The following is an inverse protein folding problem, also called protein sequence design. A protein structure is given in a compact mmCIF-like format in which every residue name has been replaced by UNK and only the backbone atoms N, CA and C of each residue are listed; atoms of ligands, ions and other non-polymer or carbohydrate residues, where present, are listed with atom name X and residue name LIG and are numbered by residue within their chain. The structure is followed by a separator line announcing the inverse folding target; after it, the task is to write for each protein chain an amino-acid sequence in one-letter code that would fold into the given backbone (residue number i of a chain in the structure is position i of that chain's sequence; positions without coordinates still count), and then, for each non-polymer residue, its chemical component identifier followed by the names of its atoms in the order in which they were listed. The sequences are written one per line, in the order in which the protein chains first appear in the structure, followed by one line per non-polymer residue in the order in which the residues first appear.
data_IF_688197699682
#
_entry.id   IF_688197699682
#
_cell.length_a   1.000
_cell.length_b   1.000
_cell.length_c   1.000
_cell.angle_alpha   90.00
_cell.angle_beta   90.00
_cell.angle_gamma   90.00
#
_symmetry.space_group_name_H-M   'P 1'
#
loop_
_entity.id
_entity.type
_entity.pdbx_description
1 polymer ?
#
# COMPACT_ATOMS: atom_id res chain seq x y z
N UNK A 1 7.03 -9.57 -26.24
CA UNK A 1 6.19 -8.37 -26.15
C UNK A 1 4.90 -8.64 -26.14
N UNK A 2 4.40 -9.90 -26.59
CA UNK A 2 2.73 -10.60 -26.45
C UNK A 2 2.70 -11.10 -24.66
N UNK A 3 3.69 -11.64 -24.48
CA UNK A 3 3.35 -12.44 -23.55
C UNK A 3 2.84 -11.36 -21.55
N UNK A 4 3.77 -10.32 -21.64
CA UNK A 4 3.31 -8.79 -20.67
C UNK A 4 1.87 -8.68 -20.89
N UNK A 5 1.37 -8.47 -22.24
CA UNK A 5 -0.34 -8.22 -21.94
C UNK A 5 -0.96 -9.17 -22.05
N UNK A 6 -0.70 -10.70 -21.55
CA UNK A 6 -1.53 -11.53 -21.61
C UNK A 6 -1.87 -11.75 -20.31
N UNK A 7 -3.86 -11.75 -20.08
CA UNK A 7 -4.00 -11.52 -18.73
C UNK A 7 -3.94 -12.77 -18.19
N UNK A 8 -3.77 -13.86 -18.40
CA UNK A 8 -3.77 -14.96 -17.90
C UNK A 8 -2.32 -15.41 -18.03
N UNK A 9 -0.90 -14.25 -18.00
CA UNK A 9 -0.07 -15.13 -17.42
C UNK A 9 0.29 -14.67 -16.58
N UNK A 10 1.26 -15.25 -15.59
CA UNK A 10 1.70 -15.45 -13.86
C UNK A 10 1.94 -14.44 -13.97
N UNK A 11 2.89 -14.17 -14.70
CA UNK A 11 4.38 -12.71 -14.57
C UNK A 11 3.42 -11.51 -14.84
N UNK A 12 2.83 -11.28 -15.67
CA UNK A 12 1.79 -10.38 -16.32
C UNK A 12 1.36 -9.57 -15.17
N UNK A 13 0.12 -10.58 -14.23
CA UNK A 13 -0.87 -10.90 -12.97
C UNK A 13 0.14 -10.11 -12.08
N UNK A 14 1.31 -11.17 -11.56
CA UNK A 14 2.11 -10.46 -10.66
C UNK A 14 2.47 -8.95 -10.38
N UNK A 15 3.23 -8.61 -11.91
CA UNK A 15 3.57 -7.11 -12.36
C UNK A 15 2.59 -6.14 -11.88
N UNK A 16 1.30 -6.50 -12.49
CA UNK A 16 -0.12 -5.83 -12.20
C UNK A 16 -0.63 -5.63 -10.96
N UNK A 17 -0.04 -6.69 -10.43
CA UNK A 17 -0.48 -6.43 -8.95
C UNK A 17 0.81 -5.56 -7.62
N UNK A 18 1.70 -5.69 -8.22
CA UNK A 18 2.74 -4.86 -7.99
C UNK A 18 2.62 -3.20 -8.26
N UNK A 19 2.17 -2.67 -9.72
CA UNK A 19 1.65 -1.65 -9.38
C UNK A 19 0.43 -1.15 -8.94
N UNK A 20 -0.58 -2.04 -8.74
CA UNK A 20 -1.18 -2.12 -7.58
C UNK A 20 -1.03 -1.22 -6.43
N UNK A 21 -0.29 -2.42 -5.54
CA UNK A 21 0.24 -2.35 -4.46
C UNK A 21 1.21 -0.34 -4.34
N UNK A 22 1.81 -0.39 -5.30
CA UNK A 22 2.59 0.94 -5.65
C UNK A 22 1.41 1.89 -5.84
N UNK A 23 0.35 1.88 -6.16
CA UNK A 23 -0.58 3.12 -6.30
C UNK A 23 -1.13 3.25 -5.21
N UNK A 24 -1.09 2.21 -4.15
CA UNK A 24 -2.26 1.63 -3.23
C UNK A 24 -1.56 2.13 -1.87
N UNK A 25 -0.22 1.63 -1.78
CA UNK A 25 0.55 1.97 -0.69
C UNK A 25 1.57 3.06 -0.76
N UNK A 26 2.39 3.01 -2.25
CA UNK A 26 3.29 3.96 -2.69
C UNK A 26 2.64 5.66 -2.48
N UNK A 27 1.93 5.96 -3.61
CA UNK A 27 1.41 6.83 -3.72
C UNK A 27 0.17 7.16 -2.75
N UNK A 28 -0.50 6.57 -2.70
CA UNK A 28 -1.62 7.27 -1.71
C UNK A 28 -1.34 7.16 0.07
N UNK A 29 -0.19 6.50 0.14
CA UNK A 29 0.07 6.68 1.68
C UNK A 29 1.56 6.56 1.73
N UNK A 30 2.61 6.11 1.11
CA UNK A 30 3.99 6.41 1.99
C UNK A 30 4.47 7.61 1.18
N UNK A 31 4.17 8.19 0.18
CA UNK A 31 4.84 9.32 -0.51
C UNK A 31 4.33 10.67 0.54
N UNK A 32 3.55 10.70 1.05
CA UNK A 32 3.39 11.36 2.46
C UNK A 32 4.51 11.23 3.23
N UNK A 33 4.76 10.51 3.82
CA UNK A 33 6.02 10.04 4.81
C UNK A 33 7.54 10.83 4.54
N UNK A 34 7.39 10.34 2.90
CA UNK A 34 8.66 10.78 2.30
C UNK A 34 8.83 12.58 1.87
N UNK A 35 7.81 13.19 1.82
CA UNK A 35 7.57 14.55 1.94
C UNK A 35 7.01 14.93 2.86
N UNK A 36 6.95 14.90 3.95
CA UNK A 36 6.96 15.79 5.55
C UNK A 36 7.69 16.39 5.61
N UNK A 37 9.28 15.94 5.62
CA UNK A 37 10.29 16.72 5.81
C UNK A 37 9.99 18.31 5.15
N UNK A 38 9.70 18.43 3.75
CA UNK A 38 9.60 19.73 2.97
C UNK A 38 8.39 20.01 3.19
N UNK A 39 7.37 19.62 3.50
CA UNK A 39 5.74 20.47 3.62
C UNK A 39 6.11 20.85 5.28
N UNK A 40 6.81 20.30 6.42
CA UNK A 40 6.90 21.10 7.40
C UNK A 40 7.62 22.62 7.47
N UNK A 41 8.44 23.03 6.48
CA UNK A 41 9.24 24.08 6.20
C UNK A 41 8.34 25.20 6.28
N UNK A 42 7.39 24.72 5.49
CA UNK A 42 6.16 26.24 4.64
C UNK A 42 4.96 26.01 4.55
N UNK A 43 4.50 24.93 5.09
CA UNK A 43 3.17 24.29 4.99
C UNK A 43 2.58 23.75 6.23
N UNK A 44 2.97 22.81 6.81
CA UNK A 44 2.32 21.62 7.65
C UNK A 44 3.27 21.97 8.94
N UNK A 45 2.57 21.84 10.04
CA UNK A 45 2.67 21.70 11.13
C UNK A 45 3.18 20.38 11.52
N UNK A 46 3.80 19.30 12.56
CA UNK A 46 4.28 18.22 13.14
C UNK A 46 2.66 17.94 13.59
N UNK A 47 2.17 18.49 14.21
CA UNK A 47 0.56 18.01 14.75
C UNK A 47 -0.57 18.10 13.50
N UNK A 48 -0.47 18.50 13.27
CA UNK A 48 -1.49 18.13 11.44
C UNK A 48 -0.75 17.35 10.58
N UNK A 49 0.52 16.87 10.61
CA UNK A 49 1.10 16.20 9.79
C UNK A 49 0.52 14.64 10.27
N UNK A 50 0.19 14.76 11.74
CA UNK A 50 -0.09 13.39 12.19
C UNK A 50 -1.46 13.07 12.69
N UNK A 51 -2.16 14.30 12.20
CA UNK A 51 -3.80 14.08 12.14
C UNK A 51 -3.85 13.96 10.79
N UNK A 52 -3.37 14.23 9.51
CA UNK A 52 -3.34 13.83 8.39
C UNK A 52 -2.62 12.28 7.99
N UNK A 53 -1.88 11.68 8.54
CA UNK A 53 -1.89 10.01 8.49
C UNK A 53 -2.55 9.40 9.18
N UNK A 54 -2.59 9.93 10.60
CA UNK A 54 -3.81 8.98 11.27
C UNK A 54 -5.57 8.78 10.42
N UNK A 55 -5.71 10.42 9.71
CA UNK A 55 -7.18 9.81 8.82
C UNK A 55 -7.02 9.17 7.71
N UNK A 56 -5.33 9.02 6.85
CA UNK A 56 -5.72 7.95 5.75
C UNK A 56 -5.09 6.30 6.51
N UNK A 57 -4.72 6.56 7.57
CA UNK A 57 -5.35 4.93 8.08
C UNK A 57 -6.59 5.09 8.64
N UNK A 58 -7.54 5.56 8.84
CA UNK A 58 -9.17 5.68 9.32
C UNK A 58 -9.62 5.34 7.99
N UNK A 59 -9.51 5.94 7.12
CA UNK A 59 -9.78 5.89 5.50
C UNK A 59 -9.72 4.58 4.95
N UNK A 60 -8.12 4.14 5.40
CA UNK A 60 -7.83 2.70 5.09
C UNK A 60 -8.63 1.56 5.69
N UNK A 61 -8.81 1.82 7.10
CA UNK A 61 -9.22 0.80 7.92
C UNK A 61 -10.86 0.61 7.46
N UNK A 62 -11.53 1.48 7.36
CA UNK A 62 -12.98 1.47 6.47
C UNK A 62 -13.24 1.03 5.22
N UNK A 63 -12.29 1.10 4.38
CA UNK A 63 -12.08 0.78 2.94
C UNK A 63 -11.52 -1.18 3.31
N UNK A 64 -10.59 -1.34 4.09
CA UNK A 64 -10.44 -2.92 4.47
C UNK A 64 -11.78 -3.66 5.22
N UNK A 65 -12.50 -3.18 5.77
CA UNK A 65 -13.80 -3.74 6.78
C UNK A 65 -14.54 -3.67 5.65
N UNK A 66 -15.04 -2.65 4.36
CA UNK A 66 -15.50 -2.75 3.41
C UNK A 66 -15.67 -3.85 2.77
N UNK A 67 -13.98 -4.18 2.40
CA UNK A 67 -13.87 -5.64 1.42
C UNK A 67 -14.28 -6.68 1.78
N UNK A 68 -14.23 -6.92 3.71
CA UNK A 68 -14.75 -8.25 3.78
C UNK A 68 -16.25 -8.52 3.53
N UNK A 69 -17.35 -7.55 3.31
CA UNK A 69 -18.47 -7.88 2.56
C UNK A 69 -18.69 -7.98 1.24
N UNK A 70 -17.64 -7.86 0.52
CA UNK A 70 -17.70 -8.15 -1.18
C UNK A 70 -17.00 -9.28 -1.45
N UNK A 71 -17.59 -11.03 -1.80
CA UNK A 71 -17.72 -11.57 -2.08
C UNK A 71 -17.37 -11.80 -3.15
N UNK A 72 -17.73 -11.08 -4.37
CA UNK A 72 -18.03 -11.44 -6.03
C UNK A 72 -17.10 -10.70 -6.67
N UNK A 73 -16.05 -11.73 -7.30
CA UNK A 73 -14.79 -11.21 -7.44
C UNK A 73 -15.29 -9.69 -8.80
N UNK A 74 -16.28 -9.78 -9.64
CA UNK A 74 -16.44 -8.84 -10.06
C UNK A 74 -17.10 -7.44 -9.28
N UNK A 75 -17.38 -7.84 -8.83
CA UNK A 75 -17.68 -6.57 -7.29
C UNK A 75 -16.32 -5.97 -6.71
N UNK A 76 -15.23 -6.76 -6.81
CA UNK A 76 -14.05 -7.00 -5.94
C UNK A 76 -13.29 -5.80 -6.97
N UNK A 77 -13.57 -6.21 -8.63
CA UNK A 77 -12.45 -5.55 -10.14
C UNK A 77 -13.64 -4.42 -10.51
N UNK A 78 -14.57 -4.12 -9.10
CA UNK A 78 -15.30 -3.16 -10.06
C UNK A 78 -14.90 -1.69 -8.78
N UNK A 79 -14.93 -2.16 -7.68
CA UNK A 79 -13.82 -1.88 -6.59
C UNK A 79 -12.25 -1.19 -6.34
N UNK A 80 -11.64 -2.16 -7.22
CA UNK A 80 -10.26 -2.30 -7.66
C UNK A 80 -10.17 -0.49 -8.41
N UNK A 81 -10.85 -0.86 -9.46
CA UNK A 81 -10.90 0.23 -10.19
C UNK A 81 -11.48 1.40 -9.81
N UNK A 82 -12.15 1.71 -8.97
CA UNK A 82 -12.87 3.22 -8.21
C UNK A 82 -11.85 3.17 -7.24
N UNK A 83 -10.70 1.99 -6.40
CA UNK A 83 -9.95 2.67 -5.58
C UNK A 83 -8.55 3.48 -6.42
N UNK A 84 -8.45 3.00 -7.54
CA UNK A 84 -7.34 3.41 -9.11
C UNK A 84 -7.78 4.84 -9.26
N UNK A 85 -9.03 5.43 -9.31
CA UNK A 85 -9.48 6.48 -9.37
C UNK A 85 -8.70 7.10 -8.88
N UNK A 86 -10.00 6.69 -7.10
CA UNK A 86 -9.74 7.51 -5.93
C UNK A 86 -8.65 8.11 -5.10
N UNK A 87 -7.39 7.15 -5.44
CA UNK A 87 -6.50 7.12 -4.97
C UNK A 87 -5.20 8.39 -6.19
N UNK A 88 -5.72 8.21 -7.48
CA UNK A 88 -4.91 9.48 -8.39
C UNK A 88 -5.54 10.63 -8.00
N UNK A 89 -6.97 11.01 -7.97
CA UNK A 89 -7.59 11.91 -8.16
C UNK A 89 -7.18 12.50 -6.67
N UNK A 90 -7.66 11.82 -5.42
CA UNK A 90 -7.21 12.59 -4.11
C UNK A 90 -5.25 12.92 -3.95
N UNK A 91 -4.33 12.56 -4.82
CA UNK A 91 -3.18 12.62 -4.97
C UNK A 91 -3.52 14.19 -5.80
N UNK A 92 -3.66 14.06 -6.60
CA UNK A 92 -3.77 15.35 -7.42
C UNK A 92 -4.43 16.37 -6.51
N UNK A 93 -5.21 16.20 -6.07
CA UNK A 93 -6.02 17.02 -4.87
C UNK A 93 -4.60 18.00 -4.07
N UNK A 94 -4.17 17.12 -3.45
CA UNK A 94 -3.30 17.45 -2.65
C UNK A 94 -1.80 18.00 -3.25
N UNK A 95 -1.76 17.92 -4.73
CA UNK A 95 -0.55 19.01 -5.47
C UNK A 95 -1.38 20.10 -5.49
N UNK A 96 -2.73 20.16 -5.78
CA UNK A 96 -3.22 21.38 -6.40
C UNK A 96 -4.00 22.44 -5.41
N UNK A 97 -4.42 21.54 -4.19
CA UNK A 97 -4.81 22.67 -3.52
C UNK A 97 -3.51 23.03 -1.93
N UNK A 98 -3.91 24.33 -1.24
CA UNK A 98 -3.37 24.24 -0.04
C UNK A 98 -4.06 24.25 1.25
N UNK A 99 -5.21 24.10 0.85
CA UNK A 99 -6.63 24.34 1.78
C UNK A 99 -6.87 22.78 2.68
N UNK A 100 -6.83 22.95 4.16
CA UNK A 100 -6.81 21.82 5.10
C UNK A 100 -7.75 21.18 4.86
N UNK A 101 -9.03 21.18 4.86
CA UNK A 101 -10.11 20.71 4.74
C UNK A 101 -9.65 19.79 3.20
N UNK A 102 -9.39 20.29 2.24
CA UNK A 102 -8.99 19.44 1.06
C UNK A 102 -7.90 18.10 1.13
N UNK A 103 -7.28 18.60 2.15
CA UNK A 103 -6.55 17.85 2.96
C UNK A 103 -6.39 16.78 3.76
N UNK A 104 -7.47 17.14 4.77
CA UNK A 104 -8.21 16.12 5.53
C UNK A 104 -9.67 14.99 4.46
N UNK A 105 -10.05 15.53 4.06
CA UNK A 105 -10.95 15.08 2.80
C UNK A 105 -10.01 13.51 2.22
N UNK A 106 -8.89 13.97 0.90
CA UNK A 106 -7.81 13.93 0.52
C UNK A 106 -7.54 12.48 1.14
N UNK A 107 -7.11 12.99 2.16
CA UNK A 107 -6.30 11.65 3.37
C UNK A 107 -7.52 10.82 3.70
N UNK A 108 -8.25 10.90 3.92
CA UNK A 108 -9.71 10.07 4.22
C UNK A 108 -9.76 9.18 2.96
N UNK A 109 -9.66 9.86 1.75
CA UNK A 109 -9.85 9.19 0.42
C UNK A 109 -9.04 8.11 0.37
N UNK A 110 -7.48 8.66 0.39
CA UNK A 110 -6.42 8.29 -0.20
C UNK A 110 -6.35 7.40 0.30
N UNK A 111 -6.59 7.22 1.89
CA UNK A 111 -6.68 5.58 2.51
C UNK A 111 -7.70 4.63 2.40
N UNK A 112 -8.81 4.95 2.07
CA UNK A 112 -10.11 4.50 1.41
C UNK A 112 -9.54 3.47 0.09
N UNK A 113 -8.77 4.38 -0.98
CA UNK A 113 -8.48 4.07 -2.13
C UNK A 113 -7.08 2.65 -2.13
N UNK A 114 -6.36 3.35 -0.72
CA UNK A 114 -5.45 2.67 -0.85
C UNK A 114 -5.89 0.84 0.04
N UNK A 115 -6.73 0.58 0.69
CA UNK A 115 -7.32 -0.26 0.83
C UNK A 115 -7.98 -1.36 -0.60
N UNK A 116 -8.55 -0.30 -1.56
CA UNK A 116 -9.29 -0.71 -2.13
C UNK A 116 -7.78 -1.37 -3.58
N UNK A 117 -7.03 -1.01 -3.70
CA UNK A 117 -6.39 -1.21 -4.78
C UNK A 117 -5.62 -2.20 -3.55
N UNK A 118 -4.64 -2.25 -2.77
CA UNK A 118 -3.89 -3.27 -1.89
C UNK A 118 -4.88 -4.42 -1.58
N UNK A 119 -5.69 -4.49 -0.83
CA UNK A 119 -6.61 -5.74 -0.23
C UNK A 119 -7.40 -5.49 -1.14
N UNK A 120 -8.49 -5.76 -2.17
CA UNK A 120 -8.89 -6.09 -3.05
C UNK A 120 -8.39 -6.26 -4.48
N UNK A 121 -7.33 -5.46 -4.67
CA UNK A 121 -6.48 -5.88 -5.76
C UNK A 121 -5.18 -7.51 -5.65
N UNK A 122 -4.77 -7.14 -3.98
CA UNK A 122 -3.69 -8.91 -3.93
C UNK A 122 -5.09 -9.75 -4.31
N UNK A 123 -6.49 -9.74 -3.96
CA UNK A 123 -7.43 -10.77 -3.94
C UNK A 123 -7.91 -11.37 -4.98
N UNK A 124 -7.84 -10.27 -5.74
CA UNK A 124 -7.77 -10.36 -7.53
C UNK A 124 -6.52 -11.36 -7.78
N UNK A 125 -5.47 -10.45 -7.76
CA UNK A 125 -4.48 -11.33 -7.79
C UNK A 125 -4.05 -12.79 -7.57
N UNK A 126 -4.51 -12.91 -6.13
CA UNK A 126 -4.44 -14.41 -5.81
C UNK A 126 -5.49 -15.57 -6.47
N UNK A 127 -6.53 -14.79 -7.28
CA UNK A 127 -7.65 -15.32 -7.42
C UNK A 127 -7.24 -15.85 -9.01
N UNK A 128 -6.54 -14.82 -9.75
CA UNK A 128 -6.42 -15.35 -11.18
C UNK A 128 -5.22 -16.07 -11.17
N UNK A 129 -3.74 -16.27 -10.08
CA UNK A 129 -2.87 -16.70 -10.42
C UNK A 129 -3.11 -18.45 -10.58
N UNK A 130 -2.37 -19.12 -11.57
CA UNK A 130 -2.67 -20.00 -11.95
C UNK A 130 -1.68 -21.32 -11.75
N UNK A 131 -0.62 -20.94 -10.53
CA UNK A 131 0.81 -21.68 -10.24
C UNK A 131 -0.03 -22.38 -9.15
N UNK A 132 0.66 -23.86 -9.14
CA UNK A 132 0.78 -24.72 -7.98
C UNK A 132 1.54 -24.64 -6.89
N UNK A 133 2.29 -23.42 -7.10
CA UNK A 133 2.82 -22.78 -5.34
C UNK A 133 2.46 -21.06 -5.56
N UNK A 134 1.54 -20.93 -5.06
CA UNK A 134 0.74 -19.47 -4.76
C UNK A 134 1.44 -19.06 -3.77
N UNK A 135 1.62 -19.42 -2.79
CA UNK A 135 2.02 -18.82 -1.28
C UNK A 135 3.60 -18.25 -1.92
N UNK A 136 4.46 -19.13 -3.50
CA UNK A 136 6.11 -18.15 -3.73
C UNK A 136 5.55 -17.21 -4.72
N UNK A 137 4.73 -17.15 -5.38
CA UNK A 137 4.07 -16.02 -6.24
C UNK A 137 3.72 -14.70 -5.23
N UNK A 138 2.70 -14.87 -4.33
CA UNK A 138 2.14 -13.96 -3.28
C UNK A 138 3.21 -13.78 -2.39
N UNK A 139 4.42 -13.83 -2.31
CA UNK A 139 5.98 -13.57 -1.88
C UNK A 139 6.20 -12.29 -2.30
N UNK A 140 6.31 -12.73 -3.89
CA UNK A 140 6.84 -11.89 -4.95
C UNK A 140 5.93 -10.74 -5.13
N UNK A 141 4.68 -11.13 -5.01
CA UNK A 141 3.73 -9.83 -5.18
C UNK A 141 3.48 -8.77 -4.28
N UNK A 142 3.69 -9.80 -2.95
CA UNK A 142 4.01 -8.50 -1.66
C UNK A 142 5.38 -7.73 -1.70
N UNK A 143 6.38 -8.15 -2.29
CA UNK A 143 7.37 -7.26 -2.39
C UNK A 143 7.06 -6.15 -2.91
N UNK A 144 6.22 -6.36 -3.91
CA UNK A 144 5.55 -4.44 -4.28
C UNK A 144 5.31 -3.87 -3.27
N UNK A 145 5.24 -3.93 -1.34
CA UNK A 145 5.49 -3.39 -0.50
C UNK A 145 6.34 -2.47 -0.67
N UNK A 146 8.08 -2.90 -0.70
CA UNK A 146 9.39 -2.47 -0.64
C UNK A 146 9.14 -1.33 -2.33
N UNK A 147 9.28 -2.29 -3.35
CA UNK A 147 8.90 -1.47 -3.97
C UNK A 147 8.19 -0.26 -4.40
N UNK A 148 7.11 -0.27 -3.40
CA UNK A 148 6.08 1.37 -3.58
C UNK A 148 7.00 1.97 -2.31
N UNK A 149 7.55 1.78 -1.77
CA UNK A 149 8.44 2.77 -0.29
C UNK A 149 9.49 3.65 -1.58
N UNK A 150 10.25 2.43 -2.05
CA UNK A 150 11.30 3.02 -2.90
C UNK A 150 10.98 4.05 -4.05
N UNK A 151 10.33 3.47 -4.62
CA UNK A 151 10.07 3.59 -5.87
C UNK A 151 9.28 5.72 -5.57
N UNK A 152 8.32 5.62 -4.64
CA UNK A 152 7.85 7.12 -4.74
C UNK A 152 8.90 7.76 -3.59
N UNK A 153 9.69 7.27 -2.54
CA UNK A 153 10.99 8.18 -2.05
C UNK A 153 11.87 8.75 -3.37
N UNK A 154 12.05 8.24 -4.42
CA UNK A 154 12.84 8.07 -5.29
C UNK A 154 12.52 9.24 -6.72
N UNK A 155 11.33 9.13 -6.66
CA UNK A 155 10.80 10.20 -7.66
C UNK A 155 10.60 11.45 -6.46
N UNK A 156 10.24 11.97 -5.71
CA UNK A 156 10.33 12.52 -4.47
C UNK A 156 11.40 13.19 -4.42
N UNK A 157 12.42 12.13 -4.21
CA UNK A 157 13.99 12.70 -3.82
C UNK A 157 14.81 13.50 -5.28
N UNK A 158 14.28 12.68 -6.21
CA UNK A 158 14.55 13.49 -7.88
C UNK A 158 13.56 14.64 -7.94
N UNK A 159 12.61 15.05 -7.90
CA UNK A 159 11.98 16.27 -7.88
C UNK A 159 12.49 17.24 -7.30
N UNK A 160 12.73 17.11 -5.70
CA UNK A 160 12.93 18.39 -4.89
C UNK A 160 14.65 18.55 -4.93
N UNK A 161 15.06 17.03 -5.89
CA UNK A 161 17.04 17.42 -5.70
C UNK A 161 16.97 18.22 -6.88
N UNK A 162 16.02 18.46 -7.99
CA UNK A 162 15.81 19.05 -8.63
C UNK A 162 15.03 20.39 -9.08
N UNK A 163 15.26 20.97 -7.95
CA UNK A 163 14.56 22.59 -7.51
C UNK A 163 13.08 22.35 -7.75
N UNK A 164 12.53 21.62 -7.98
CA UNK A 164 11.01 21.11 -7.56
C UNK A 164 10.40 21.51 -6.34
N UNK A 165 9.31 21.92 -6.09
CA UNK A 165 8.33 21.89 -4.93
C UNK A 165 7.48 20.32 -4.66
N UNK A 166 7.27 20.13 -3.24
CA UNK A 166 6.53 19.30 -2.74
C UNK A 166 5.28 19.07 -3.60
N UNK A 167 5.09 20.10 -4.07
CA UNK A 167 3.18 20.13 -4.79
C UNK A 167 3.76 19.42 -6.27
N UNK A 168 4.93 19.93 -6.64
CA UNK A 168 5.20 18.91 -8.23
C UNK A 168 5.51 17.63 -7.93
N UNK A 169 5.94 17.39 -6.76
CA UNK A 169 6.41 15.73 -6.36
C UNK A 169 4.93 15.42 -5.93
N UNK A 170 3.49 15.44 -5.85
CA UNK A 170 2.33 15.21 -5.71
C UNK A 170 2.25 15.28 -7.45
N UNK A 171 2.10 16.27 -8.27
CA UNK A 171 1.93 15.86 -9.15
C UNK A 171 2.50 14.93 -10.21
N UNK A 172 3.82 15.00 -9.90
CA UNK A 172 4.70 13.64 -11.03
C UNK A 172 4.39 12.05 -10.45
N UNK A 173 3.91 12.17 -8.49
CA UNK A 173 3.64 10.97 -8.64
C UNK A 173 2.30 10.38 -8.91
N UNK A 174 1.08 11.56 -9.06
CA UNK A 174 -0.94 11.28 -9.90
C UNK A 174 -0.25 11.07 -11.47
N UNK A 175 1.02 11.53 -11.78
CA UNK A 175 1.00 11.24 -12.95
C UNK A 175 1.75 9.66 -13.46
N UNK A 176 2.50 9.40 -12.99
CA UNK A 176 3.37 8.20 -12.50
C UNK A 176 2.17 6.99 -12.26
N UNK A 177 1.02 7.29 -11.23
CA UNK A 177 0.05 6.48 -10.74
C UNK A 177 -0.58 6.63 -11.97
N UNK A 178 -1.25 7.32 -12.73
CA UNK A 178 -2.04 6.92 -13.56
C UNK A 178 -1.37 6.26 -14.92
N UNK A 179 -0.24 6.06 -15.37
CA UNK A 179 0.66 5.81 -16.51
C UNK A 179 0.82 4.29 -15.93
N UNK A 180 1.16 3.72 -14.51
CA UNK A 180 0.83 2.43 -13.96
C UNK A 180 -0.44 2.04 -13.96
N UNK A 181 -1.29 2.77 -13.76
CA UNK A 181 -2.51 2.41 -13.30
C UNK A 181 -3.54 1.40 -14.94
N UNK A 182 -2.78 2.26 -15.82
CA UNK A 182 -3.47 1.55 -17.31
C UNK A 182 -3.23 -0.04 -17.36
N UNK A 183 -1.70 -0.20 -17.31
CA UNK A 183 -1.41 -1.93 -17.04
C UNK A 183 -2.28 -2.77 -16.14
N UNK A 184 -2.22 -1.86 -14.81
CA UNK A 184 -2.79 -2.45 -13.68
C UNK A 184 -4.10 -3.12 -14.15
N UNK A 185 -5.17 -2.18 -14.25
CA UNK A 185 -6.59 -2.19 -14.43
C UNK A 185 -6.75 -2.92 -15.75
N UNK A 186 -5.82 -3.14 -16.78
CA UNK A 186 -6.09 -3.87 -18.12
C UNK A 186 -5.49 -5.53 -17.75
N UNK A 187 -4.97 -5.75 -16.75
CA UNK A 187 -4.14 -7.05 -16.68
C UNK A 187 -4.75 -8.07 -15.70
N UNK A 188 -5.43 -7.00 -14.46
CA UNK A 188 -6.84 -7.22 -13.51
C UNK A 188 -7.98 -7.28 -13.93
N UNK A 189 -8.25 -7.08 -14.80
CA UNK A 189 -9.72 -7.34 -15.57
C UNK A 189 -10.07 -8.48 -15.70
N UNK A 190 -11.03 -9.18 -15.90
CA UNK A 190 -11.68 -10.40 -16.52
C UNK A 190 -12.30 -9.97 -17.40
N UNK A 191 -12.32 -10.75 -18.95
CA UNK A 191 -12.86 -10.70 -20.03
C UNK A 191 -14.20 -10.75 -20.15
N UNK A 192 -15.05 -11.79 -18.82
CA UNK A 192 -16.26 -12.48 -19.03
C UNK A 192 -16.61 -12.69 -17.21
N UNK A 193 -17.60 -11.97 -17.54
CA UNK A 193 -18.32 -11.84 -15.90
C UNK A 193 -17.95 -13.85 -15.14
N UNK A 194 -17.01 -13.53 -14.06
CA UNK A 194 -16.64 -14.76 -13.70
C UNK A 194 -18.04 -15.26 -12.75
N UNK A 195 -19.05 -16.63 -13.18
CA UNK A 195 -19.48 -16.96 -12.24
C UNK A 195 -19.25 -17.74 -11.25
N UNK A 196 -18.91 -16.80 -9.89
CA UNK A 196 -18.89 -17.82 -8.99
C UNK A 196 -19.91 -18.17 -7.98
N UNK A 197 -19.83 -19.61 -7.42
CA UNK A 197 -20.96 -20.10 -6.69
C UNK A 197 -20.20 -19.18 -5.08
N UNK A 198 -20.97 -18.26 -5.15
CA UNK A 198 -20.52 -17.59 -3.00
C UNK A 198 -21.49 -18.47 -2.38
N UNK A 199 -20.22 -19.11 -1.87
CA UNK A 199 -20.95 -19.64 -0.62
C UNK A 199 -21.44 -18.98 0.41
N UNK A 200 -22.00 -18.60 0.84
CA UNK A 200 -22.28 -18.21 2.40
C UNK A 200 -22.42 -18.47 3.57
N UNK A 201 -20.73 -18.36 3.73
CA UNK A 201 -20.89 -18.72 5.44
C UNK A 201 -21.33 -17.94 6.00
N UNK A 202 -22.33 -18.39 7.64
CA UNK A 202 -22.24 -17.11 8.33
C UNK A 202 -21.29 -16.70 9.27
N UNK A 203 -21.40 -15.94 10.04
CA UNK A 203 -20.00 -15.15 10.61
C UNK A 203 -20.21 -16.60 11.68
N UNK A 204 -19.51 -17.35 11.98
CA UNK A 204 -19.13 -18.66 13.23
C UNK A 204 -17.99 -17.77 14.62
N UNK A 205 -19.27 -17.63 14.94
CA UNK A 205 -18.32 -17.37 16.87
C UNK A 205 -17.08 -17.70 17.14
N UNK A 206 -17.25 -19.41 16.99
CA UNK A 206 -16.34 -20.54 17.39
C UNK A 206 -14.57 -19.83 16.95
N UNK A 207 -14.45 -19.08 16.40
CA UNK A 207 -13.65 -18.34 15.55
C UNK A 207 -12.51 -17.97 16.59
N UNK A 208 -13.29 -16.95 17.65
CA UNK A 208 -12.87 -16.11 18.14
C UNK A 208 -12.28 -17.09 19.64
N UNK A 209 -11.01 -18.05 19.20
CA UNK A 209 -10.52 -18.39 20.94
C UNK A 209 -9.25 -17.59 21.15
N UNK A 210 -9.07 -18.69 22.15
CA UNK A 210 -8.13 -17.28 23.13
C UNK A 210 -6.88 -17.21 22.03
N UNK A 211 -6.27 -17.91 21.68
CA UNK A 211 -5.20 -17.98 20.45
C UNK A 211 -5.40 -16.49 19.60
N UNK A 212 -6.51 -16.68 18.86
CA UNK A 212 -7.26 -15.75 18.17
C UNK A 212 -7.15 -14.46 18.35
N UNK A 213 -7.67 -13.90 19.50
CA UNK A 213 -7.68 -12.83 20.60
C UNK A 213 -6.36 -12.43 20.61
N UNK A 214 -5.68 -13.46 21.06
CA UNK A 214 -4.55 -12.88 21.52
C UNK A 214 -3.24 -12.24 20.12
N UNK A 215 -3.71 -12.96 18.88
CA UNK A 215 -2.94 -12.83 17.95
C UNK A 215 -3.29 -11.27 17.54
N UNK A 216 -4.85 -11.08 17.81
CA UNK A 216 -5.16 -10.03 17.12
C UNK A 216 -4.89 -8.25 18.28
N UNK A 217 -4.60 -8.99 19.75
CA UNK A 217 -3.86 -7.92 20.14
C UNK A 217 -2.54 -7.95 19.99
N UNK A 218 -1.91 -8.34 19.43
CA UNK A 218 -0.31 -9.09 19.24
C UNK A 218 -0.44 -7.89 17.78
N UNK A 219 -0.57 -8.37 17.30
CA UNK A 219 -1.24 -7.63 15.58
C UNK A 219 -1.13 -6.26 15.96
N UNK A 220 -1.86 -5.54 16.86
CA UNK A 220 -3.15 -4.55 17.57
C UNK A 220 -1.87 -3.63 18.08
N UNK A 221 -0.74 -4.10 18.72
CA UNK A 221 0.17 -3.82 19.31
C UNK A 221 1.08 -3.32 18.44
N UNK A 222 1.59 -3.61 17.48
CA UNK A 222 2.47 -4.20 16.25
C UNK A 222 2.34 -2.68 15.32
N UNK A 223 1.17 -2.84 15.36
CA UNK A 223 0.43 -2.12 14.07
C UNK A 223 0.85 -0.51 15.00
N UNK A 224 0.27 0.04 16.28
CA UNK A 224 0.62 0.82 17.19
C UNK A 224 2.25 1.42 16.59
N UNK A 225 3.25 0.32 17.08
CA UNK A 225 4.33 0.44 16.86
C UNK A 225 5.06 1.11 15.48
N UNK A 226 4.22 0.27 14.51
CA UNK A 226 4.60 0.62 12.95
C UNK A 226 4.15 2.00 12.42
N UNK A 227 3.04 2.15 13.34
CA UNK A 227 2.18 3.68 13.14
C UNK A 227 3.49 5.29 12.96
N UNK A 228 3.93 4.89 14.34
CA UNK A 228 4.87 5.71 14.56
C UNK A 228 6.07 5.93 13.82
N UNK A 229 6.92 4.98 13.83
CA UNK A 229 7.69 4.83 13.21
C UNK A 229 7.69 5.02 11.61
N UNK A 230 7.14 4.44 10.80
CA UNK A 230 6.63 4.47 9.17
C UNK A 230 6.05 5.74 9.19
N UNK A 231 5.49 7.32 10.29
CA UNK A 231 5.09 7.98 9.63
C UNK A 231 6.22 9.06 9.74
N UNK A 232 6.88 8.76 10.74
CA UNK A 232 8.05 10.03 11.22
C UNK A 232 9.22 9.50 11.43
N UNK A 233 9.54 8.49 10.85
CA UNK A 233 11.01 7.63 10.47
C UNK A 233 12.23 8.78 10.29
N UNK A 234 12.04 9.32 9.50
CA UNK A 234 12.96 10.39 8.55
C UNK A 234 13.57 11.83 9.97
N UNK A 235 12.14 12.13 10.15
CA UNK A 235 12.56 13.38 11.15
C UNK A 235 12.98 12.71 12.54
N UNK A 236 12.79 11.37 12.71
CA UNK A 236 13.36 10.60 14.26
C UNK A 236 14.77 10.49 13.71
N UNK A 237 15.37 10.35 13.19
CA UNK A 237 16.53 9.69 12.29
C UNK A 237 17.31 11.29 12.25
N UNK A 238 17.16 12.03 11.68
CA UNK A 238 17.56 13.66 11.51
C UNK A 238 17.38 14.56 13.05
N UNK A 239 16.54 13.99 14.00
CA UNK A 239 16.89 14.71 15.19
C UNK A 239 17.96 13.59 16.16
N UNK A 240 18.65 12.68 16.06
CA UNK A 240 19.97 11.98 16.24
C UNK A 240 20.85 12.63 16.11
N UNK A 241 21.54 12.52 17.49
CA UNK A 241 22.73 13.52 17.31
C UNK A 241 24.01 12.27 16.55
N UNK A 242 24.41 12.84 15.42
CA UNK A 242 25.56 12.09 14.67
C UNK A 242 24.78 11.78 13.42
N UNK A 243 23.44 11.73 13.22
CA UNK A 243 22.63 11.32 12.29
C UNK A 243 22.05 12.50 11.34
N UNK A 244 22.40 13.99 11.50
CA UNK A 244 21.46 14.76 10.87
C UNK A 244 21.44 14.79 9.38
N UNK A 245 20.75 15.01 8.77
CA UNK A 245 20.48 14.69 7.42
C UNK A 245 20.60 13.51 6.76
N UNK A 246 20.88 12.28 7.30
CA UNK A 246 20.66 10.68 7.23
C UNK A 246 18.71 10.42 6.90
N UNK A 247 17.64 11.15 7.99
CA UNK A 247 16.26 10.88 7.21
C UNK A 247 16.11 11.05 6.18
N UNK A 248 16.49 11.76 5.52
CA UNK A 248 16.29 11.50 3.87
C UNK A 248 16.62 10.24 2.97
N UNK A 249 17.60 9.58 3.32
CA UNK A 249 17.87 7.58 2.75
C UNK A 249 17.27 7.19 3.90
N UNK A 250 16.70 7.27 4.76
CA UNK A 250 15.87 6.20 5.46
C UNK A 250 14.75 5.39 4.72
N UNK A 251 13.46 6.04 3.99
CA UNK A 251 12.90 5.63 3.53
C UNK A 251 13.47 4.90 1.85
N UNK A 252 14.44 5.47 1.60
CA UNK A 252 15.12 4.43 0.31
C UNK A 252 15.83 2.80 1.08
N UNK A 253 16.29 3.04 2.36
CA UNK A 253 16.97 1.74 3.06
C UNK A 253 15.60 1.04 3.23
N UNK A 254 14.90 1.45 3.93
CA UNK A 254 13.29 1.23 4.22
C UNK A 254 12.83 0.07 3.16
N UNK A 255 12.70 0.82 1.90
CA UNK A 255 12.09 0.15 0.92
C UNK A 255 12.73 -0.98 -0.15
N UNK A 256 14.70 -0.66 0.40
CA UNK A 256 15.15 -1.64 -0.08
C UNK A 256 15.14 -3.21 0.29
N UNK A 257 15.45 -3.07 1.80
CA UNK A 257 15.10 -3.58 2.55
C UNK A 257 13.82 -4.41 2.64
N UNK A 258 12.41 -3.92 1.96
CA UNK A 258 11.56 -4.46 2.11
C UNK A 258 11.26 -5.22 0.91
N UNK A 259 11.91 -4.93 -0.49
CA UNK A 259 11.69 -5.78 -1.39
C UNK A 259 11.70 -7.53 -1.22
N UNK A 260 13.35 -7.72 -0.69
CA UNK A 260 13.61 -9.34 -0.33
C UNK A 260 12.98 -9.86 0.99
N UNK A 261 12.32 -8.61 1.70
CA UNK A 261 12.44 -9.33 3.06
C UNK A 261 10.52 -10.35 2.42
N UNK A 262 9.43 -9.74 2.08
CA UNK A 262 8.39 -10.37 1.93
C UNK A 262 8.76 -12.02 1.34
N UNK A 263 9.52 -11.91 0.00
CA UNK A 263 10.02 -13.28 -0.27
C UNK A 263 10.79 -14.36 0.91
N UNK A 264 11.45 -13.39 1.09
CA UNK A 264 12.11 -14.32 2.49
C UNK A 264 11.56 -14.91 3.92
N UNK A 265 10.45 -13.90 3.97
CA UNK A 265 9.80 -14.52 5.05
C UNK A 265 8.60 -15.48 4.52
N UNK A 266 8.19 -15.16 3.31
CA UNK A 266 6.96 -15.89 2.90
C UNK A 266 7.85 -18.24 2.88
N UNK A 267 9.05 -17.68 2.50
CA UNK A 267 9.53 -19.10 2.21
C UNK A 267 10.14 -19.36 3.40
N UNK A 268 10.18 -18.77 4.40
CA UNK A 268 10.66 -19.40 5.75
C UNK A 268 9.45 -19.74 6.58
N UNK A 269 7.89 -19.13 6.40
CA UNK A 269 7.23 -19.55 6.93
C UNK A 269 6.51 -20.78 6.10
N UNK A 270 6.54 -21.11 4.79
CA UNK A 270 6.74 -22.53 3.86
C UNK A 270 7.01 -23.74 4.60
N UNK A 271 8.61 -23.12 5.02
CA UNK A 271 9.68 -24.64 5.28
C UNK A 271 9.00 -24.73 6.93
N UNK A 272 8.91 -23.91 7.66
CA UNK A 272 9.36 -23.98 9.24
C UNK A 272 7.50 -23.63 10.17
N UNK A 273 6.53 -23.29 9.15
CA UNK A 273 5.15 -23.25 9.32
C UNK A 273 5.17 -21.56 10.08
N UNK A 274 4.06 -21.33 9.99
CA UNK A 274 3.50 -19.67 9.96
C UNK A 274 4.00 -19.34 11.32
N UNK A 275 3.18 -19.95 12.03
CA UNK A 275 2.74 -19.39 13.31
C UNK A 275 4.51 -19.03 14.11
N UNK A 276 5.00 -20.49 13.97
CA UNK A 276 6.99 -20.60 14.48
C UNK A 276 7.91 -18.90 13.94
N UNK A 277 7.57 -18.60 12.18
CA UNK A 277 7.68 -17.36 11.65
C UNK A 277 7.66 -16.11 12.10
N UNK A 278 5.63 -15.90 12.58
CA UNK A 278 5.62 -14.85 13.11
C UNK A 278 6.00 -14.83 14.52
N UNK A 279 6.06 -15.88 15.58
CA UNK A 279 6.99 -15.50 16.63
C UNK A 279 8.45 -15.00 16.63
N UNK A 280 9.40 -15.24 15.35
CA UNK A 280 10.11 -15.14 15.08
C UNK A 280 10.44 -13.73 14.69
N UNK A 281 9.32 -12.95 13.47
CA UNK A 281 9.11 -11.67 13.48
C UNK A 281 8.85 -10.84 14.25
N UNK A 282 8.66 -10.96 15.09
CA UNK A 282 7.79 -10.23 16.84
C UNK A 282 8.81 -9.80 17.54
#
# INVERSE_FOLDING_TARGET
MNRLLDRNDNLSIIIAGIFAIIIGLGVARFAFTSLIPSMLVNHLDITFAGILASLNFAGYLSGSLLSIFIKDINQKVLLFRFGVVLAITSTLALALNSNDTVWIVARILAGFAGAMTFVVGSAIVMTKLQMESKTKAMGIHFSGIGFSILTTDLINRYVLSSGGSWQDSWLVLAIFAFVISIYSVYILSFDKKVKQNVVKHGFDKSIFTFFVVLLIIVYFAEGVGFVVQGTFLPDIINNLPGLEGYGNITWTIVGLAGIPSCIIWMRLAHKYGSVNIIIIAL
#
